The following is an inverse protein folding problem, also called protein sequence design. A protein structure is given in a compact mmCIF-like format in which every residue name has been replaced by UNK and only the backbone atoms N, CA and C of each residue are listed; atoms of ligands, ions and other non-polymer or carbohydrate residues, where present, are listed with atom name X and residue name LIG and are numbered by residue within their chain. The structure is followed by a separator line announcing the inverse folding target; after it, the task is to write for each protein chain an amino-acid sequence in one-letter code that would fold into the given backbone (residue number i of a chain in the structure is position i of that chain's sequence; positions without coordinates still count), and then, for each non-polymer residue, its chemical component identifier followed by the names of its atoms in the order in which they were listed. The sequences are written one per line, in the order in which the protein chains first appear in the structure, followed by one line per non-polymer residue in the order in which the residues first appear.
data_IF_240416505341
#
_entry.id   IF_240416505341
#
_cell.length_a   1.000
_cell.length_b   1.000
_cell.length_c   1.000
_cell.angle_alpha   90.00
_cell.angle_beta   90.00
_cell.angle_gamma   90.00
#
_symmetry.space_group_name_H-M   'P 1'
#
loop_
_entity.id
_entity.type
_entity.pdbx_description
1 polymer ?
#
# COMPACT_ATOMS: atom_id res chain seq x y z
N UNK A 1 -19.91 11.19 2.15
CA UNK A 1 -19.31 10.12 1.59
C UNK A 1 -17.90 10.09 2.03
N UNK A 2 -17.32 9.31 3.55
CA UNK A 2 -16.25 8.99 3.41
C UNK A 2 -15.38 8.13 2.49
N UNK A 3 -14.52 8.27 2.11
CA UNK A 3 -14.03 7.78 0.53
C UNK A 3 -13.49 6.33 1.65
N UNK A 4 -13.58 5.01 2.03
CA UNK A 4 -13.08 3.83 2.28
C UNK A 4 -11.65 3.80 1.50
N UNK A 5 -10.39 3.36 2.34
CA UNK A 5 -9.35 3.22 2.09
C UNK A 5 -9.13 1.73 2.85
N UNK A 6 -9.38 0.69 1.99
CA UNK A 6 -8.83 -0.91 2.74
C UNK A 6 -7.57 -1.19 2.97
N UNK A 7 -7.09 -1.55 3.50
CA UNK A 7 -6.04 -2.07 3.99
C UNK A 7 -5.36 -3.46 3.09
N UNK A 8 -3.87 -3.15 2.64
CA UNK A 8 -3.98 -4.40 1.59
C UNK A 8 -2.68 -4.96 1.80
N UNK A 9 -2.60 -6.12 1.21
CA UNK A 9 -1.15 -6.85 1.11
C UNK A 9 -0.88 -6.89 -0.84
N UNK A 10 0.41 -7.03 -0.76
CA UNK A 10 0.95 -7.07 -2.39
C UNK A 10 0.16 -8.04 -3.08
N UNK A 11 -0.01 -9.23 -2.25
CA UNK A 11 -1.02 -10.29 -3.43
C UNK A 11 -2.90 -9.65 -2.95
N UNK A 12 -3.35 -9.15 -3.25
CA UNK A 12 -4.47 -8.11 -3.13
C UNK A 12 -4.77 -6.91 -4.21
N UNK A 13 -3.47 -6.22 -4.33
CA UNK A 13 -3.32 -5.47 -5.54
C UNK A 13 -4.21 -5.70 -6.88
N UNK A 14 -4.31 -6.94 -7.41
CA UNK A 14 -4.73 -7.52 -8.86
C UNK A 14 -6.26 -6.98 -8.36
N UNK A 15 -6.72 -7.31 -7.39
CA UNK A 15 -8.31 -7.06 -7.30
C UNK A 15 -8.64 -5.26 -6.72
N UNK A 16 -7.86 -4.46 -7.12
CA UNK A 16 -8.21 -3.11 -7.19
C UNK A 16 -7.29 -2.57 -8.27
N UNK A 17 -7.33 -3.00 -9.21
CA UNK A 17 -6.62 -2.68 -10.52
C UNK A 17 -7.72 -2.03 -11.35
N UNK A 18 -7.87 -0.57 -11.82
CA UNK A 18 -9.01 0.37 -12.09
C UNK A 18 -9.11 -0.50 -13.59
N UNK A 19 -10.58 -0.66 -13.98
CA UNK A 19 -11.38 -1.36 -14.75
C UNK A 19 -12.65 -1.45 -14.87
N UNK A 20 -13.52 -2.04 -15.72
CA UNK A 20 -14.39 -2.05 -16.52
C UNK A 20 -15.46 -2.52 -15.20
N UNK A 21 -14.45 -3.70 -15.03
CA UNK A 21 -15.15 -4.50 -13.92
C UNK A 21 -15.34 -4.10 -12.61
N UNK A 22 -14.59 -2.82 -12.19
CA UNK A 22 -14.31 -2.77 -10.71
C UNK A 22 -14.71 -1.24 -10.48
N UNK A 23 -16.22 -0.97 -9.78
CA UNK A 23 -16.77 -0.09 -9.66
C UNK A 23 -16.42 0.73 -7.95
N UNK A 24 -15.65 -0.08 -7.71
CA UNK A 24 -15.29 -0.03 -6.10
C UNK A 24 -14.02 1.27 -5.51
N UNK A 25 -13.89 1.11 -4.59
CA UNK A 25 -13.09 2.55 -4.41
C UNK A 25 -11.44 1.84 -4.82
N UNK A 26 -10.85 3.34 -5.68
CA UNK A 26 -9.77 2.84 -6.36
C UNK A 26 -8.37 2.73 -5.48
N UNK A 27 -8.57 3.74 -4.22
CA UNK A 27 -7.88 4.26 -3.14
C UNK A 27 -7.56 2.61 -2.02
N UNK A 28 -6.29 2.74 -1.94
CA UNK A 28 -6.10 1.46 -0.84
C UNK A 28 -4.66 2.01 0.18
N UNK A 29 -4.44 1.32 1.15
CA UNK A 29 -3.75 1.74 2.21
C UNK A 29 -3.16 0.31 2.20
N UNK A 30 -1.56 0.69 2.32
CA UNK A 30 -0.40 -0.70 2.34
C UNK A 30 0.58 0.12 2.85
N UNK A 31 0.96 -0.70 3.83
CA UNK A 31 2.11 -0.38 4.76
C UNK A 31 3.47 -1.41 4.38
N UNK A 32 5.10 -0.64 4.24
CA UNK A 32 5.87 -1.71 4.23
C UNK A 32 7.45 -0.48 4.59
N UNK A 33 8.19 -1.28 4.65
CA UNK A 33 9.53 -0.63 4.99
C UNK A 33 10.23 -0.05 3.43
N UNK A 34 10.59 0.99 3.28
CA UNK A 34 11.36 1.39 2.27
C UNK A 34 12.53 0.81 2.22
N UNK A 35 12.26 0.61 0.94
CA UNK A 35 13.58 -0.94 0.85
C UNK A 35 14.85 -0.21 -0.40
N UNK A 36 14.47 0.63 -1.33
CA UNK A 36 14.78 1.51 -2.50
C UNK A 36 14.46 2.63 -2.79
N UNK A 37 15.19 3.57 -3.17
CA UNK A 37 14.61 5.02 -3.73
C UNK A 37 15.04 4.91 -5.32
N UNK A 38 14.26 5.53 -6.07
CA UNK A 38 15.43 5.94 -7.68
C UNK A 38 14.12 6.74 -8.23
N UNK A 39 14.46 8.07 -8.50
CA UNK A 39 13.98 9.34 -9.13
C UNK A 39 12.58 9.44 -8.61
N UNK A 40 11.45 9.24 -9.39
CA UNK A 40 10.19 9.26 -8.90
C UNK A 40 9.30 7.87 -8.06
N UNK A 41 10.77 6.59 -8.03
CA UNK A 41 10.02 5.47 -7.49
C UNK A 41 10.65 5.14 -6.01
N UNK A 42 9.63 4.38 -5.20
CA UNK A 42 10.56 3.85 -4.41
C UNK A 42 9.97 2.36 -4.05
N UNK A 43 10.64 1.60 -3.34
CA UNK A 43 10.04 0.07 -3.04
C UNK A 43 10.16 0.35 -1.91
N UNK A 44 8.71 -0.15 -1.12
CA UNK A 44 8.53 -0.80 -0.41
C UNK A 44 8.21 -2.29 -0.09
N UNK A 45 9.10 -2.98 0.98
CA UNK A 45 9.23 -4.40 1.42
C UNK A 45 7.93 -4.55 2.28
N UNK A 46 7.23 -5.88 2.20
CA UNK A 46 6.18 -5.57 3.07
C UNK A 46 5.91 -6.97 3.51
N UNK A 47 6.49 -7.21 4.47
CA UNK A 47 6.97 -8.50 5.26
C UNK A 47 7.41 -9.59 4.41
N UNK A 48 6.42 -10.70 4.42
CA UNK A 48 6.88 -12.35 3.86
C UNK A 48 6.40 -11.86 2.67
N UNK A 49 5.60 -11.38 2.29
CA UNK A 49 4.45 -10.91 1.14
C UNK A 49 5.06 -10.37 -0.28
N UNK A 50 6.38 -10.27 -0.49
CA UNK A 50 7.58 -9.60 -1.11
C UNK A 50 7.02 -7.75 -1.40
N UNK A 51 7.21 -7.77 -2.49
CA UNK A 51 7.75 -5.93 -2.65
C UNK A 51 6.70 -5.18 -3.00
N UNK A 52 6.66 -4.42 -3.17
CA UNK A 52 5.91 -2.69 -4.29
C UNK A 52 6.27 -1.85 -4.51
N UNK A 53 6.01 -1.55 -6.03
CA UNK A 53 7.00 -0.52 -5.93
C UNK A 53 5.46 0.94 -6.09
N UNK A 54 6.04 2.03 -5.77
CA UNK A 54 5.69 3.30 -5.29
C UNK A 54 5.79 4.21 -6.35
N UNK A 55 4.86 4.61 -7.57
CA UNK A 55 5.15 5.78 -8.12
C UNK A 55 5.21 6.93 -6.85
N UNK A 56 6.03 7.66 -6.61
CA UNK A 56 5.78 8.84 -5.80
C UNK A 56 5.48 10.18 -6.49
N UNK A 57 5.11 11.36 -5.55
CA UNK A 57 4.72 12.50 -6.12
C UNK A 57 5.92 13.49 -5.10
N UNK A 58 5.42 14.74 -5.54
CA UNK A 58 6.28 15.98 -4.99
C UNK A 58 5.79 15.88 -3.32
N UNK A 59 5.10 15.66 -2.95
CA UNK A 59 4.70 15.89 -1.52
C UNK A 59 5.21 14.31 -0.76
N UNK A 60 5.40 13.37 -1.47
CA UNK A 60 6.05 12.01 -0.95
C UNK A 60 7.23 12.35 -0.16
N UNK A 61 7.17 12.21 0.86
CA UNK A 61 8.77 12.85 1.78
C UNK A 61 8.87 10.86 2.94
N UNK A 62 9.47 10.60 1.46
CA UNK A 62 10.15 8.67 2.16
C UNK A 62 11.63 8.94 2.56
N UNK A 63 12.06 8.15 3.63
CA UNK A 63 13.10 8.30 3.64
C UNK A 63 13.66 6.25 3.51
N UNK A 64 14.96 6.38 2.76
CA UNK A 64 15.72 4.83 2.72
C UNK A 64 15.31 4.16 4.50
N UNK A 65 14.69 3.23 4.59
CA UNK A 65 14.78 2.16 5.68
C UNK A 65 13.60 2.54 7.15
N UNK A 66 12.94 3.01 6.59
CA UNK A 66 11.43 3.74 7.23
C UNK A 66 10.95 2.89 7.05
N UNK A 67 9.90 2.73 7.93
CA UNK A 67 8.24 2.21 7.74
C UNK A 67 7.15 3.07 7.34
N UNK A 68 6.63 2.98 6.23
CA UNK A 68 5.70 4.08 5.70
C UNK A 68 4.17 3.71 5.47
N UNK A 69 3.23 4.18 5.80
CA UNK A 69 1.95 3.77 5.33
C UNK A 69 1.46 4.47 4.85
N UNK A 70 0.96 3.81 3.39
CA UNK A 70 1.06 4.56 1.95
C UNK A 70 -0.53 4.71 1.44
N UNK A 71 -1.35 5.82 1.42
CA UNK A 71 -2.35 5.78 0.63
C UNK A 71 -2.63 6.25 -0.50
N UNK A 72 -2.95 5.28 -2.05
CA UNK A 72 -3.08 5.47 -3.27
C UNK A 72 -3.39 4.86 -4.15
N UNK A 73 -3.03 4.61 -5.08
CA UNK A 73 -4.26 3.92 -6.42
C UNK A 73 -3.45 2.87 -7.02
N UNK A 74 -4.01 1.72 -7.15
CA UNK A 74 -3.00 0.90 -7.76
C UNK A 74 -3.27 0.97 -9.39
N UNK A 75 -1.79 0.42 -9.41
CA UNK A 75 -1.43 1.06 -11.39
C UNK A 75 -0.73 -0.36 -12.01
N UNK A 76 -0.13 0.22 -13.72
CA UNK A 76 0.72 -0.87 -13.92
C UNK A 76 2.03 -0.02 -13.76
N UNK A 77 3.25 -0.67 -13.48
CA UNK A 77 4.60 -0.39 -13.56
C UNK A 77 5.32 -1.30 -13.77
N UNK A 78 5.86 -0.86 -15.11
CA UNK A 78 6.77 -1.62 -16.14
C UNK A 78 6.42 -3.11 -16.32
N UNK A 79 5.20 -3.73 -16.19
CA UNK A 79 4.47 -5.20 -16.47
C UNK A 79 3.97 -5.90 -15.50
N UNK A 80 4.46 -4.60 -14.31
CA UNK A 80 3.83 -5.43 -12.84
C UNK A 80 2.41 -4.39 -12.15
N UNK A 81 1.91 -4.57 -11.26
CA UNK A 81 1.01 -3.75 -10.29
C UNK A 81 1.75 -3.25 -9.26
N UNK A 82 2.04 -1.70 -9.19
CA UNK A 82 2.33 -0.95 -8.36
C UNK A 82 1.26 0.06 -7.40
N UNK A 83 1.83 0.93 -7.05
CA UNK A 83 0.88 2.26 -6.02
C UNK A 83 1.10 3.49 -6.73
N UNK A 84 0.74 4.45 -7.39
CA UNK A 84 0.54 5.94 -7.28
C UNK A 84 0.22 6.40 -5.85
N UNK A 85 1.11 6.65 -5.42
CA UNK A 85 1.12 7.61 -3.97
C UNK A 85 0.07 8.82 -4.10
N UNK A 86 -0.78 9.08 -3.32
CA UNK A 86 -1.59 10.12 -2.71
C UNK A 86 -1.47 10.88 -1.51
N UNK A 87 -0.68 9.82 -0.36
CA UNK A 87 -0.46 10.22 0.73
C UNK A 87 0.64 9.26 1.00
N UNK A 88 1.50 9.51 2.02
CA UNK A 88 2.46 8.94 2.77
C UNK A 88 2.62 9.70 4.63
N UNK A 89 2.34 8.42 5.55
CA UNK A 89 2.78 8.70 6.61
C UNK A 89 3.80 7.90 7.20
N UNK A 90 5.30 8.83 7.23
CA UNK A 90 6.06 8.36 8.12
C UNK A 90 5.92 6.90 9.36
N UNK A 91 5.97 6.00 9.44
CA UNK A 91 5.48 5.17 11.09
C UNK A 91 6.17 4.76 11.97
N UNK A 92 7.58 4.99 11.36
CA UNK A 92 8.82 4.91 12.62
C UNK A 92 10.35 4.22 12.12
N UNK A 93 10.74 3.42 12.90
CA UNK A 93 11.74 2.45 12.37
C UNK A 93 11.08 1.05 12.42
N UNK A 94 11.01 0.57 11.78
CA UNK A 94 10.49 -0.96 11.57
C UNK A 94 10.00 -1.78 12.49
N UNK A 95 11.74 -1.53 13.15
CA UNK A 95 12.03 -2.33 14.48
C UNK A 95 10.94 -2.27 15.70
N UNK A 96 10.06 -1.02 15.66
CA UNK A 96 9.82 -0.88 16.56
C UNK A 96 8.00 -1.40 16.07
N UNK A 97 7.43 -1.81 15.20
CA UNK A 97 6.45 -1.73 14.53
C UNK A 97 6.34 -3.63 14.07
N UNK A 98 5.37 -4.04 15.06
CA UNK A 98 5.28 -5.61 14.65
C UNK A 98 4.12 -5.64 13.31
N UNK A 99 4.70 -5.71 12.70
CA UNK A 99 4.07 -6.10 11.04
C UNK A 99 2.93 -7.15 11.39
N UNK A 100 3.04 -8.22 11.84
CA UNK A 100 2.35 -9.59 11.91
C UNK A 100 0.68 -8.81 12.40
N UNK A 101 0.81 -7.88 13.11
CA UNK A 101 -0.36 -7.36 13.58
C UNK A 101 -1.09 -6.84 12.57
N UNK A 102 -0.31 -6.34 11.69
CA UNK A 102 -0.90 -5.65 9.97
C UNK A 102 -1.63 -6.39 9.62
N UNK A 103 -1.01 -7.80 9.05
CA UNK A 103 -1.39 -8.82 8.47
C UNK A 103 -2.95 -9.46 9.23
N UNK A 104 -2.66 -9.69 10.14
CA UNK A 104 -3.92 -10.03 10.95
C UNK A 104 -5.16 -8.87 10.67
N UNK A 105 -4.70 -7.57 11.27
CA UNK A 105 -5.97 -6.74 10.47
C UNK A 105 -6.30 -6.61 9.35
N UNK A 106 -5.73 -6.86 8.63
CA UNK A 106 -5.80 -7.44 6.99
C UNK A 106 -6.62 -8.17 6.99
N UNK A 107 -6.25 -9.55 7.03
CA UNK A 107 -7.37 -10.65 6.66
C UNK A 107 -8.43 -10.55 7.79
N UNK A 108 -8.85 -10.14 8.74
CA UNK A 108 -9.77 -9.38 9.29
C UNK A 108 -10.46 -8.56 8.55
N UNK A 109 -10.16 -7.53 8.34
CA UNK A 109 -10.77 -6.73 7.38
C UNK A 109 -11.41 -6.78 5.80
N UNK A 110 -10.45 -7.90 5.13
CA UNK A 110 -10.80 -8.43 3.88
C UNK A 110 -12.37 -9.92 4.82
N UNK A 111 -12.18 -10.57 5.61
CA UNK A 111 -12.95 -11.70 5.89
C UNK A 111 -14.61 -10.75 6.42
N UNK A 112 -14.41 -9.45 6.65
CA UNK A 112 -15.39 -9.21 7.78
C UNK A 112 -16.03 -7.93 6.90
N UNK A 113 -16.29 -8.26 5.27
CA UNK A 113 -16.74 -6.54 4.36
C UNK A 113 -17.90 -5.82 4.85
N UNK A 114 -18.84 -5.94 5.84
CA UNK A 114 -19.99 -5.87 6.01
C UNK A 114 -19.65 -4.61 6.90
N UNK A 115 -18.52 -4.67 7.94
CA UNK A 115 -18.13 -3.83 8.89
C UNK A 115 -17.09 -2.32 8.18
N UNK A 116 -16.34 -3.19 6.87
CA UNK A 116 -15.03 -2.58 6.61
C UNK A 116 -15.09 -2.23 5.48
N UNK A 117 -16.03 -2.42 4.30
CA UNK A 117 -16.44 -1.88 3.01
C UNK A 117 -17.41 -1.28 2.21
#
# INVERSE_FOLDING_TARGET
MSLSTPRLLPEHLHAFVPGPSHQGPTTIRILGTVSALRGEYATITCGSHGDVTLILNRESHVQLGRMVDVVGRVTQVEGSLGVRVLAVADCGDPKDIDYQIYEQVVDVTHRVKEIFY
#
